data_IF_353042183320
#
_entry.id   IF_353042183320
#
_cell.length_a   1.000
_cell.length_b   1.000
_cell.length_c   1.000
_cell.angle_alpha   90.00
_cell.angle_beta   90.00
_cell.angle_gamma   90.00
#
_symmetry.space_group_name_H-M   'P 1'
#
loop_
_entity.id
_entity.type
_entity.pdbx_description
1 polymer ?
#
# COMPACT_ATOMS: atom_id res chain seq x y z
N UNK A 1 6.20 10.86 -14.11
CA UNK A 1 5.57 9.66 -13.07
C UNK A 1 6.24 8.35 -13.76
N UNK A 2 6.45 7.41 -12.29
CA UNK A 2 7.36 6.31 -12.53
C UNK A 2 6.71 4.83 -12.79
N UNK A 3 6.58 3.63 -13.39
CA UNK A 3 6.00 2.98 -13.15
C UNK A 3 6.72 1.31 -12.60
N UNK A 4 6.45 1.61 -11.51
CA UNK A 4 6.36 -0.14 -10.91
C UNK A 4 5.34 -1.09 -10.83
N UNK A 5 6.04 -2.29 -10.39
CA UNK A 5 5.65 -3.37 -10.15
C UNK A 5 4.31 -3.77 -8.72
N UNK A 6 3.04 -4.04 -9.55
CA UNK A 6 2.00 -3.68 -8.57
C UNK A 6 2.16 -4.92 -7.58
N UNK A 7 2.00 -3.99 -6.60
CA UNK A 7 2.21 -4.70 -4.76
C UNK A 7 1.05 -5.83 -5.04
N UNK A 8 0.06 -5.23 -5.31
CA UNK A 8 -1.12 -5.80 -4.53
C UNK A 8 -1.32 -7.23 -5.03
N UNK A 9 -0.88 -7.55 -6.94
CA UNK A 9 -1.15 -8.53 -7.38
C UNK A 9 0.61 -9.45 -7.38
N UNK A 10 1.49 -8.48 -6.86
CA UNK A 10 2.95 -8.98 -7.16
C UNK A 10 3.66 -8.93 -8.49
N UNK A 11 2.92 -8.25 -9.62
CA UNK A 11 2.86 -7.97 -10.72
C UNK A 11 1.95 -9.32 -11.93
N UNK A 12 1.36 -9.85 -11.14
CA UNK A 12 0.87 -11.29 -12.24
C UNK A 12 -0.14 -10.41 -12.72
N UNK A 13 -0.75 -9.48 -12.62
CA UNK A 13 -2.30 -9.12 -13.15
C UNK A 13 -3.47 -10.09 -13.09
N UNK A 14 -3.24 -10.78 -11.94
CA UNK A 14 -4.35 -11.17 -10.89
C UNK A 14 -4.90 -11.09 -10.21
N UNK A 15 -6.26 -11.13 -9.79
CA UNK A 15 -7.03 -11.00 -8.18
C UNK A 15 -5.74 -12.14 -7.59
N UNK A 16 -4.83 -11.60 -6.50
CA UNK A 16 -4.42 -12.55 -5.46
C UNK A 16 -5.58 -13.32 -4.71
N UNK A 17 -6.40 -12.65 -4.59
CA UNK A 17 -7.68 -14.08 -3.42
C UNK A 17 -8.60 -14.44 -4.61
N UNK A 18 -8.32 -14.81 -5.83
CA UNK A 18 -9.16 -15.11 -6.55
C UNK A 18 -10.90 -15.01 -6.34
N UNK A 19 -11.23 -14.14 -5.76
CA UNK A 19 -12.52 -13.95 -5.21
C UNK A 19 -13.73 -14.88 -5.86
N UNK A 20 -13.72 -13.78 -7.11
CA UNK A 20 -14.56 -14.08 -8.48
C UNK A 20 -14.26 -15.39 -9.56
N UNK A 21 -13.00 -15.51 -9.86
CA UNK A 21 -12.14 -16.40 -10.47
C UNK A 21 -10.83 -16.18 -10.61
N UNK A 22 -10.26 -17.67 -10.97
CA UNK A 22 -8.96 -17.54 -11.23
C UNK A 22 -8.49 -16.52 -12.08
N UNK A 23 -9.24 -16.77 -13.31
CA UNK A 23 -9.03 -15.32 -14.11
C UNK A 23 -9.31 -14.43 -13.96
N UNK A 24 -9.74 -13.41 -13.05
CA UNK A 24 -10.58 -12.44 -12.46
C UNK A 24 -8.80 -11.60 -12.56
N UNK A 25 -8.58 -10.49 -13.46
CA UNK A 25 -7.90 -9.18 -13.18
C UNK A 25 -7.76 -8.49 -11.72
N UNK A 26 -6.20 -8.30 -11.50
CA UNK A 26 -6.32 -7.38 -10.36
C UNK A 26 -6.54 -6.23 -10.53
N UNK A 27 -7.33 -5.83 -9.19
CA UNK A 27 -8.42 -4.53 -9.39
C UNK A 27 -7.63 -3.32 -9.25
N UNK A 28 -6.25 -3.24 -8.76
CA UNK A 28 -5.20 -2.73 -8.87
C UNK A 28 -4.59 -1.77 -9.83
N UNK A 29 -4.29 -2.50 -11.04
CA UNK A 29 -3.51 -2.68 -12.34
C UNK A 29 -4.36 -3.22 -13.87
N UNK A 30 -5.60 -3.43 -13.42
CA UNK A 30 -6.50 -3.87 -14.44
C UNK A 30 -6.09 -4.60 -14.98
N UNK A 31 -4.81 -5.83 -14.55
CA UNK A 31 -4.37 -6.85 -15.25
C UNK A 31 -2.99 -6.54 -16.30
N UNK A 32 -2.59 -5.33 -15.91
CA UNK A 32 -1.26 -4.42 -16.48
C UNK A 32 0.01 -5.33 -16.18
N UNK A 33 -0.15 -5.64 -14.16
CA UNK A 33 1.18 -6.44 -13.53
C UNK A 33 1.89 -4.75 -13.13
N UNK A 34 1.42 -3.61 -13.46
CA UNK A 34 2.19 -2.31 -13.17
C UNK A 34 1.40 -1.13 -12.60
N UNK A 35 1.97 -0.24 -12.17
CA UNK A 35 1.13 0.79 -11.94
C UNK A 35 2.06 2.22 -12.17
N UNK A 36 1.18 3.26 -11.90
CA UNK A 36 2.14 4.45 -11.91
C UNK A 36 2.15 4.96 -10.59
N UNK A 37 3.38 5.28 -10.17
CA UNK A 37 3.57 7.01 -9.19
C UNK A 37 4.24 7.79 -9.12
N UNK A 38 3.98 8.71 -8.60
CA UNK A 38 4.71 10.20 -8.45
C UNK A 38 5.45 10.11 -7.57
N UNK A 39 7.22 9.79 -7.97
CA UNK A 39 8.34 9.71 -6.83
C UNK A 39 8.39 11.27 -6.04
N UNK A 40 9.16 11.87 -5.35
CA UNK A 40 9.59 10.45 -4.53
C UNK A 40 8.79 9.81 -3.54
N UNK A 41 8.74 8.22 -3.56
CA UNK A 41 8.11 7.19 -2.95
C UNK A 41 8.90 6.56 -1.74
N UNK A 42 8.10 6.15 -0.78
CA UNK A 42 8.90 5.60 0.37
C UNK A 42 7.59 3.95 0.03
N UNK A 43 8.44 2.97 0.75
CA UNK A 43 7.77 2.21 1.27
C UNK A 43 6.05 2.26 2.51
N UNK A 44 5.27 1.85 1.81
CA UNK A 44 3.70 2.35 2.81
C UNK A 44 4.32 1.34 3.70
N UNK A 45 4.24 2.08 5.30
CA UNK A 45 4.82 1.68 6.65
C UNK A 45 3.30 0.64 6.91
N UNK A 46 2.06 1.20 6.54
CA UNK A 46 1.12 0.36 7.12
C UNK A 46 0.93 -0.98 6.71
N UNK A 47 0.94 -1.09 5.65
CA UNK A 47 0.70 -2.47 4.83
C UNK A 47 2.33 -3.13 4.39
N UNK A 48 2.86 -2.39 5.37
CA UNK A 48 5.03 -2.86 4.86
C UNK A 48 4.86 -3.20 3.45
N UNK A 49 4.49 -2.99 2.58
CA UNK A 49 5.03 -2.67 1.20
C UNK A 49 3.93 -3.88 -0.10
N UNK A 50 3.06 -4.68 0.61
CA UNK A 50 2.70 -5.75 0.04
C UNK A 50 1.18 -4.98 -0.45
N UNK A 51 0.92 -3.84 -0.28
CA UNK A 51 -0.70 -3.41 -1.03
C UNK A 51 -2.11 -3.75 -0.43
N UNK A 52 -1.69 -4.75 0.67
CA UNK A 52 -3.40 -5.22 1.32
C UNK A 52 -3.20 -5.09 2.51
N UNK A 53 -4.66 -4.85 2.77
CA UNK A 53 -4.74 -4.59 3.93
C UNK A 53 -4.44 -5.41 5.24
N UNK A 54 -3.54 -4.87 6.12
CA UNK A 54 -3.23 -5.55 7.35
C UNK A 54 -4.08 -6.72 7.45
N UNK A 55 -3.77 -7.53 8.73
CA UNK A 55 -4.58 -8.01 9.88
C UNK A 55 -5.61 -9.30 8.92
N UNK A 56 -5.36 -9.55 7.47
CA UNK A 56 -5.84 -10.77 6.99
C UNK A 56 -7.02 -10.60 6.43
N UNK A 57 -7.16 -9.82 5.92
CA UNK A 57 -8.56 -8.85 5.65
C UNK A 57 -7.95 -8.70 3.56
N UNK A 58 -8.45 -9.59 2.77
CA UNK A 58 -8.42 -9.52 1.68
C UNK A 58 -8.78 -8.47 0.74
N UNK A 59 -8.35 -7.24 1.15
CA UNK A 59 -8.68 -5.62 0.62
C UNK A 59 -7.64 -5.44 0.18
N UNK A 60 -7.92 -4.21 -0.49
CA UNK A 60 -6.56 -3.24 -0.90
C UNK A 60 -6.34 -2.51 -0.11
N UNK A 61 -4.76 -2.40 0.40
CA UNK A 61 -4.32 -1.71 1.00
C UNK A 61 -5.23 -0.03 1.28
N UNK A 62 -5.68 0.45 2.45
CA UNK A 62 -6.43 2.00 2.21
C UNK A 62 -5.64 3.11 1.74
N UNK A 63 -4.02 3.01 2.45
CA UNK A 63 -3.33 4.21 2.32
C UNK A 63 -2.69 3.81 1.37
N UNK A 64 -2.14 3.37 0.86
CA UNK A 64 -1.54 3.03 -0.59
C UNK A 64 -2.28 2.70 -1.91
N UNK A 65 -3.31 2.36 -1.61
CA UNK A 65 -4.39 2.13 -2.67
C UNK A 65 -3.90 0.85 -3.83
N UNK A 66 -2.92 -0.20 -3.26
CA UNK A 66 -2.44 -1.51 -3.56
C UNK A 66 -1.49 -1.50 -4.28
N UNK A 67 -0.80 -0.10 -3.99
CA UNK A 67 0.81 -0.12 -4.91
C UNK A 67 1.82 -0.60 -3.49
N UNK A 68 1.51 -0.71 -2.01
CA UNK A 68 2.72 -0.87 -2.20
C UNK A 68 3.87 0.35 -1.40
N UNK A 69 3.43 1.33 -2.21
CA UNK A 69 4.48 2.84 -1.91
C UNK A 69 3.14 4.22 -1.42
N UNK A 70 3.82 4.91 -1.21
CA UNK A 70 2.94 6.19 -1.08
C UNK A 70 4.10 7.35 -1.17
N UNK A 71 3.51 8.03 -1.54
CA UNK A 71 4.69 9.46 -2.52
C UNK A 71 4.65 10.26 -0.90
N UNK A 72 5.88 11.01 -1.00
CA UNK A 72 5.85 12.13 0.20
C UNK A 72 7.07 13.04 -0.09
N UNK A 73 6.65 13.98 0.48
CA UNK A 73 6.86 15.55 -0.49
C UNK A 73 8.31 16.21 1.09
N UNK A 74 8.95 16.42 0.63
CA UNK A 74 10.15 16.89 1.26
C UNK A 74 10.77 16.46 2.45
N UNK A 75 11.26 17.04 3.04
CA UNK A 75 12.25 15.91 4.09
C UNK A 75 11.03 15.61 5.00
N UNK A 76 11.44 13.93 5.42
CA UNK A 76 10.50 13.65 6.38
C UNK A 76 11.27 12.96 7.56
N UNK A 77 10.26 12.89 8.80
CA UNK A 77 11.00 12.55 9.58
C UNK A 77 9.76 11.10 10.32
N UNK A 78 10.72 10.04 11.15
CA UNK A 78 9.70 9.05 11.72
C UNK A 78 8.58 10.04 12.54
N UNK A 79 7.75 9.48 12.33
CA UNK A 79 6.39 9.47 13.27
C UNK A 79 6.68 9.14 14.89
N UNK A 80 6.12 10.39 15.41
CA UNK A 80 6.23 10.04 16.60
C UNK A 80 5.32 9.22 17.92
N UNK A 81 4.04 9.50 16.80
CA UNK A 81 3.00 8.90 17.12
C UNK A 81 3.10 7.10 17.67
N UNK A 82 2.90 6.76 16.15
CA UNK A 82 3.42 5.37 16.00
C UNK A 82 4.47 4.41 15.87
N UNK A 83 5.76 5.66 16.35
CA UNK A 83 7.41 5.19 15.80
C UNK A 83 7.22 4.46 14.51
N UNK A 84 6.58 5.21 13.86
CA UNK A 84 7.19 4.79 12.22
C UNK A 84 6.32 3.56 11.70
N UNK A 85 5.35 2.66 12.30
CA UNK A 85 4.65 1.64 11.91
C UNK A 85 3.63 1.89 10.47
N UNK A 86 3.20 2.85 10.81
CA UNK A 86 2.04 4.01 10.03
C UNK A 86 0.57 2.99 10.70
N UNK A 87 1.00 2.95 11.96
CA UNK A 87 -0.43 1.70 12.39
C UNK A 87 -0.71 2.53 13.90
N UNK A 88 -1.94 2.73 14.15
CA UNK A 88 -2.51 2.84 15.42
C UNK A 88 -2.21 2.07 16.36
N UNK A 89 -2.05 2.12 17.77
CA UNK A 89 -1.69 1.35 18.68
C UNK A 89 -3.09 0.35 19.13
N UNK A 90 -4.33 1.36 19.08
CA UNK A 90 -5.33 1.25 19.99
C UNK A 90 -6.15 0.59 19.06
N UNK A 91 -6.14 0.37 17.51
CA UNK A 91 -6.97 -0.35 16.71
C UNK A 91 -5.79 -0.74 15.51
N UNK A 92 -6.79 -1.50 14.69
CA UNK A 92 -6.56 -2.30 13.31
C UNK A 92 -6.19 -0.98 11.89
N UNK A 93 -6.18 0.58 12.41
CA UNK A 93 -6.52 1.71 11.59
C UNK A 93 -5.34 2.38 11.57
N UNK A 94 -5.09 2.88 10.29
CA UNK A 94 -3.82 3.81 9.98
C UNK A 94 -3.76 4.47 11.05
N UNK A 95 -2.33 4.88 11.44
CA UNK A 95 -2.04 5.80 12.25
C UNK A 95 -2.88 7.40 11.75
N UNK A 96 -3.41 8.10 12.55
CA UNK A 96 -4.64 9.15 12.38
C UNK A 96 -3.25 10.36 12.19
N UNK A 97 -2.10 10.63 13.11
CA UNK A 97 -0.82 11.76 12.41
C UNK A 97 -0.30 11.62 11.40
N UNK A 98 0.41 10.32 10.28
CA UNK A 98 0.91 10.34 9.53
C UNK A 98 0.14 9.63 8.39
N UNK A 99 -1.10 9.56 8.66
CA UNK A 99 -1.64 8.67 7.91
C UNK A 99 -1.44 7.46 7.48
N UNK A 100 -1.07 6.52 7.96
CA UNK A 100 -0.24 5.57 7.88
C UNK A 100 1.03 5.56 6.86
N UNK A 101 1.64 6.28 6.31
CA UNK A 101 3.12 6.19 6.51
C UNK A 101 3.81 6.32 6.69
N UNK A 102 3.83 6.42 8.00
CA UNK A 102 5.00 6.23 9.11
C UNK A 102 5.98 7.03 8.95
N UNK A 103 5.66 8.34 8.66
CA UNK A 103 6.88 9.86 8.27
C UNK A 103 5.82 11.32 8.48
N UNK A 104 6.55 12.07 8.90
CA UNK A 104 5.46 13.33 8.97
C UNK A 104 6.74 14.01 7.91
#
# INVERSE_FOLDING_TARGET
MDEIRCAFCNGKGLDPFELLSPLAKCQVCLGKGKVFVEKPVIKCAFCNGTGVYPYGVRITCTVCGGKGVVTVKGPTKRCPDCGGTGRSFESKLPCLTCKGKGVV
#
